data_IF_184609490894
#
_entry.id   IF_184609490894
#
_cell.length_a   1.000
_cell.length_b   1.000
_cell.length_c   1.000
_cell.angle_alpha   90.00
_cell.angle_beta   90.00
_cell.angle_gamma   90.00
#
_symmetry.space_group_name_H-M   'P 1'
#
loop_
_entity.id
_entity.type
_entity.pdbx_description
1 polymer ?
#
# COMPACT_ATOMS: atom_id res chain seq x y z
N UNK A 1 -34.38 -3.00 30.41
CA UNK A 1 -33.69 -2.34 29.21
C UNK A 1 -33.34 -3.69 28.62
N UNK A 2 -34.01 -4.02 27.47
CA UNK A 2 -33.61 -4.98 26.80
C UNK A 2 -32.34 -5.07 26.35
N UNK A 3 -31.71 -6.58 25.88
CA UNK A 3 -30.30 -6.92 25.60
C UNK A 3 -29.92 -6.06 24.00
N UNK A 4 -31.26 -5.55 23.54
CA UNK A 4 -30.96 -4.48 22.25
C UNK A 4 -30.31 -3.15 22.36
N UNK A 5 -30.43 -2.45 23.75
CA UNK A 5 -29.85 -1.60 24.17
C UNK A 5 -28.12 -2.05 24.27
N UNK A 6 -28.11 -2.26 24.44
CA UNK A 6 -26.31 -2.98 24.75
C UNK A 6 -25.71 -3.38 23.46
N UNK A 7 -26.19 -3.95 22.85
CA UNK A 7 -25.64 -4.47 21.11
C UNK A 7 -26.17 -2.85 20.22
N UNK A 8 -27.28 -2.43 20.54
CA UNK A 8 -27.11 -0.69 19.91
C UNK A 8 -25.43 -0.02 20.54
N UNK A 9 -25.17 0.03 21.69
CA UNK A 9 -24.14 1.06 22.29
C UNK A 9 -22.80 0.31 21.39
N UNK A 10 -22.93 -1.20 21.96
CA UNK A 10 -21.14 -1.99 21.23
C UNK A 10 -21.70 -1.46 19.65
N UNK A 11 -22.68 -1.90 19.00
CA UNK A 11 -22.72 -1.20 17.17
C UNK A 11 -22.03 0.20 17.01
N UNK A 12 -22.57 1.00 17.69
CA UNK A 12 -22.35 2.11 17.82
C UNK A 12 -21.33 3.14 18.23
N UNK A 13 -20.62 2.28 19.34
CA UNK A 13 -19.15 2.37 19.49
C UNK A 13 -18.08 1.69 18.33
N UNK A 14 -18.36 0.53 17.82
CA UNK A 14 -18.14 0.41 16.72
C UNK A 14 -17.73 0.86 15.47
N UNK A 15 -18.95 1.71 15.56
CA UNK A 15 -19.43 2.51 14.64
C UNK A 15 -18.59 3.64 14.28
N UNK A 16 -18.39 4.13 15.22
CA UNK A 16 -17.97 5.73 15.73
C UNK A 16 -16.27 5.65 15.87
N UNK A 17 -15.90 4.22 16.21
CA UNK A 17 -14.16 4.24 16.02
C UNK A 17 -14.05 3.81 14.74
N UNK A 18 -15.04 2.69 13.65
CA UNK A 18 -14.61 2.67 12.82
C UNK A 18 -15.05 4.16 11.53
N UNK A 19 -15.62 5.11 12.06
CA UNK A 19 -16.01 6.21 11.17
C UNK A 19 -15.01 7.16 11.98
N UNK A 20 -14.71 7.10 13.00
CA UNK A 20 -13.46 8.63 13.02
C UNK A 20 -11.75 7.79 12.55
N UNK A 21 -11.52 6.38 12.93
CA UNK A 21 -10.41 5.82 11.97
C UNK A 21 -10.88 5.93 10.47
N UNK A 22 -12.31 6.06 9.98
CA UNK A 22 -12.46 6.58 8.44
C UNK A 22 -12.36 8.19 8.26
N UNK A 23 -12.50 9.07 9.19
CA UNK A 23 -12.19 10.56 9.16
C UNK A 23 -11.30 10.83 9.61
N UNK A 24 -10.52 10.34 10.25
CA UNK A 24 -8.68 10.85 10.65
C UNK A 24 -8.13 10.21 9.53
N UNK A 25 -8.10 8.55 9.14
CA UNK A 25 -7.45 8.56 8.09
C UNK A 25 -7.99 7.13 7.08
N UNK A 26 -8.24 7.76 5.83
CA UNK A 26 -9.48 6.84 5.04
C UNK A 26 -8.92 5.79 4.67
N UNK A 27 -9.07 4.39 5.32
CA UNK A 27 -8.13 3.21 5.07
C UNK A 27 -7.52 2.61 6.10
N UNK A 28 -7.46 3.40 7.53
CA UNK A 28 -6.78 2.80 9.07
C UNK A 28 -7.61 2.19 10.03
N UNK A 29 -8.48 1.14 9.39
CA UNK A 29 -8.24 0.16 10.37
C UNK A 29 -6.84 -0.67 9.78
N UNK A 30 -5.71 -0.74 10.47
CA UNK A 30 -4.84 -1.59 10.49
C UNK A 30 -5.38 -2.82 10.51
N UNK A 31 -5.15 -4.14 9.68
CA UNK A 31 -5.31 -5.68 10.06
C UNK A 31 -5.61 -5.69 11.59
N UNK A 32 -4.17 -5.02 12.08
CA UNK A 32 -4.00 -5.32 13.68
C UNK A 32 -5.43 -4.85 14.46
N UNK A 33 -6.09 -4.14 13.96
CA UNK A 33 -7.88 -3.81 14.46
C UNK A 33 -8.60 -4.73 13.83
N UNK A 34 -9.03 -5.10 12.85
CA UNK A 34 -9.75 -5.96 12.20
C UNK A 34 -9.89 -7.49 13.40
N UNK A 35 -9.07 -7.81 13.91
CA UNK A 35 -9.69 -8.55 15.62
C UNK A 35 -8.61 -8.24 16.29
N UNK A 36 -9.08 -6.85 17.61
CA UNK A 36 -8.74 -6.92 18.42
C UNK A 36 -8.10 -8.35 19.39
N UNK A 37 -7.15 -7.63 19.63
CA UNK A 37 -6.00 -9.20 20.72
C UNK A 37 -7.29 -9.28 21.74
N UNK A 38 -7.29 -10.77 22.08
CA UNK A 38 -8.14 -11.52 23.24
C UNK A 38 -7.93 -10.67 23.95
N UNK A 39 -7.06 -9.55 24.69
CA UNK A 39 -6.35 -8.99 25.68
C UNK A 39 -7.05 -7.54 25.28
N UNK A 40 -7.31 -6.81 24.12
CA UNK A 40 -8.49 -5.67 23.60
C UNK A 40 -9.49 -5.92 23.80
N UNK A 41 -9.73 -7.60 23.08
CA UNK A 41 -11.21 -8.26 23.42
C UNK A 41 -12.19 -8.18 24.97
N UNK A 42 -10.82 -8.52 25.88
CA UNK A 42 -11.01 -8.70 27.42
C UNK A 42 -11.86 -7.63 27.81
N UNK A 43 -10.33 -6.61 27.30
CA UNK A 43 -10.47 -5.25 28.03
C UNK A 43 -11.97 -4.61 27.79
N UNK A 44 -12.12 -4.51 26.46
CA UNK A 44 -13.50 -3.90 25.69
C UNK A 44 -14.92 -4.68 26.62
N UNK A 45 -14.74 -5.75 26.92
CA UNK A 45 -16.06 -6.54 27.95
C UNK A 45 -15.73 -5.38 29.32
N UNK A 46 -14.58 -5.82 29.64
CA UNK A 46 -14.59 -5.49 31.33
C UNK A 46 -15.07 -4.21 31.11
N UNK A 47 -14.75 -3.21 29.93
CA UNK A 47 -14.81 -1.52 30.36
C UNK A 47 -16.66 -1.65 30.60
N UNK A 48 -16.96 -2.15 29.21
CA UNK A 48 -18.46 -2.17 28.61
C UNK A 48 -19.52 -2.85 29.95
N UNK A 49 -19.02 -3.86 30.66
CA UNK A 49 -19.77 -4.50 31.75
C UNK A 49 -19.65 -3.77 33.04
N UNK A 50 -18.57 -2.94 32.86
CA UNK A 50 -18.62 -2.44 34.24
C UNK A 50 -19.07 -0.77 34.11
N UNK A 51 -19.18 -0.23 33.04
CA UNK A 51 -20.53 0.82 32.44
C UNK A 51 -21.86 0.74 32.63
N UNK A 52 -22.38 -0.73 32.16
CA UNK A 52 -22.97 -0.96 32.37
C UNK A 52 -23.73 -1.58 34.23
N UNK A 53 -23.09 -1.72 34.61
CA UNK A 53 -22.81 -1.93 36.13
C UNK A 53 -23.24 -0.60 37.34
N UNK A 54 -21.84 0.35 36.50
CA UNK A 54 -21.93 1.30 37.37
C UNK A 54 -22.83 3.06 36.42
N UNK A 55 -23.29 2.91 35.23
CA UNK A 55 -23.85 3.77 34.96
C UNK A 55 -25.50 3.44 35.39
N UNK A 56 -25.77 2.49 35.58
CA UNK A 56 -26.81 2.47 36.85
C UNK A 56 -27.04 4.05 38.38
N UNK A 57 -25.64 3.73 38.89
CA UNK A 57 -25.55 4.29 40.22
C UNK A 57 -25.10 5.60 40.05
N UNK A 58 -24.99 6.50 39.08
CA UNK A 58 -25.28 7.55 38.89
C UNK A 58 -25.10 8.57 38.02
N UNK A 59 -26.31 9.86 38.58
CA UNK A 59 -27.59 10.15 37.92
C UNK A 59 -26.86 11.45 37.08
N UNK A 60 -25.60 11.34 36.37
CA UNK A 60 -24.90 12.59 35.90
C UNK A 60 -23.52 11.47 34.81
N UNK A 61 -24.09 11.30 34.09
CA UNK A 61 -23.38 10.78 32.73
C UNK A 61 -23.40 12.10 32.04
N UNK A 62 -22.00 12.43 31.78
CA UNK A 62 -22.22 13.70 30.60
C UNK A 62 -22.49 13.91 29.43
N UNK A 63 -23.51 14.47 28.72
CA UNK A 63 -23.81 14.48 27.64
C UNK A 63 -23.30 13.81 26.59
N UNK A 64 -22.31 14.07 26.27
CA UNK A 64 -20.97 13.21 25.16
C UNK A 64 -20.20 12.58 26.47
N UNK A 65 -20.43 10.87 26.39
CA UNK A 65 -19.99 9.71 26.88
C UNK A 65 -18.24 9.57 26.96
N UNK A 66 -17.95 11.18 25.64
CA UNK A 66 -16.43 11.05 25.35
C UNK A 66 -15.74 11.60 26.43
N UNK A 67 -16.39 12.73 27.05
CA UNK A 67 -16.02 13.87 28.19
C UNK A 67 -15.68 13.27 29.53
N UNK A 68 -16.07 11.79 29.34
CA UNK A 68 -15.95 11.16 30.63
C UNK A 68 -14.93 11.07 31.54
N UNK A 69 -14.76 10.87 32.77
CA UNK A 69 -13.13 10.98 32.78
C UNK A 69 -12.67 9.20 32.55
N UNK A 70 -13.40 8.51 32.31
CA UNK A 70 -13.44 6.85 32.76
C UNK A 70 -13.13 6.80 31.00
N UNK A 71 -13.79 7.36 30.21
CA UNK A 71 -13.53 7.44 28.83
C UNK A 71 -12.16 7.49 28.76
N UNK A 72 -11.94 8.58 29.11
CA UNK A 72 -10.73 9.34 28.54
C UNK A 72 -9.01 8.45 29.35
N UNK A 73 -9.69 7.93 30.39
CA UNK A 73 -8.57 6.90 31.29
C UNK A 73 -8.19 5.49 30.47
N UNK A 74 -9.63 5.12 29.73
CA UNK A 74 -9.88 4.11 28.36
C UNK A 74 -8.80 3.85 27.31
N UNK A 75 -9.23 5.87 26.62
CA UNK A 75 -8.39 5.89 25.31
C UNK A 75 -6.66 5.90 25.29
N UNK A 76 -6.18 5.86 27.09
CA UNK A 76 -4.96 6.18 27.48
C UNK A 76 -4.26 4.92 27.26
N UNK A 77 -5.15 3.81 28.34
CA UNK A 77 -4.93 2.31 27.99
C UNK A 77 -4.87 1.39 26.85
N UNK A 78 -5.90 2.17 26.19
CA UNK A 78 -5.68 1.27 24.59
C UNK A 78 -4.09 2.15 23.77
N UNK A 79 -4.01 3.66 24.01
CA UNK A 79 -2.93 3.86 23.24
C UNK A 79 -1.78 3.65 23.90
N UNK A 80 -1.77 3.19 25.01
CA UNK A 80 -0.45 2.55 25.95
C UNK A 80 -0.36 1.19 25.36
N UNK A 81 -1.36 0.06 25.10
CA UNK A 81 -1.51 -0.84 24.66
C UNK A 81 -0.71 -1.03 23.06
N UNK A 82 -1.51 -0.25 22.48
CA UNK A 82 -0.64 -0.45 21.03
C UNK A 82 0.06 0.26 20.98
N UNK A 83 0.98 1.33 21.89
CA UNK A 83 2.51 1.78 21.84
C UNK A 83 3.17 0.47 22.21
N UNK A 84 2.74 -0.58 23.41
CA UNK A 84 3.45 -1.31 23.59
C UNK A 84 3.55 -2.81 22.82
N UNK A 85 2.76 -3.05 21.92
CA UNK A 85 2.87 -4.06 20.76
C UNK A 85 3.24 -3.38 19.63
N UNK A 86 3.19 -2.10 19.27
CA UNK A 86 4.24 -1.82 18.06
C UNK A 86 5.30 -2.12 18.65
N UNK A 87 5.74 -1.29 19.71
CA UNK A 87 7.32 -1.66 20.16
C UNK A 87 7.87 -2.62 20.23
N UNK A 88 6.91 -3.82 20.87
CA UNK A 88 7.05 -5.32 20.78
C UNK A 88 7.62 -5.45 19.50
N UNK A 89 6.54 -5.04 18.56
CA UNK A 89 6.57 -6.28 17.18
C UNK A 89 7.33 -5.33 16.21
N UNK A 90 8.11 -4.09 16.62
CA UNK A 90 9.03 -2.99 15.80
C UNK A 90 8.19 -2.26 15.02
N UNK A 91 6.45 -1.91 15.07
CA UNK A 91 5.84 -1.23 14.12
C UNK A 91 5.95 0.44 14.45
N UNK A 92 7.05 0.63 13.87
CA UNK A 92 7.61 2.49 14.07
C UNK A 92 6.53 3.03 13.49
N UNK A 93 5.99 2.59 12.74
CA UNK A 93 4.58 3.44 12.13
C UNK A 93 3.83 3.76 13.23
N UNK A 94 3.08 3.02 13.90
CA UNK A 94 1.82 2.85 14.75
C UNK A 94 2.61 3.90 15.87
N UNK A 95 3.79 3.68 16.37
CA UNK A 95 4.04 4.60 17.46
C UNK A 95 4.07 6.18 17.17
N UNK A 96 4.60 5.86 15.84
CA UNK A 96 4.39 7.66 15.70
C UNK A 96 3.40 8.12 15.62
N UNK A 97 2.06 7.58 15.24
CA UNK A 97 0.67 7.86 15.22
C UNK A 97 0.23 8.01 16.52
N UNK A 98 0.61 7.34 17.67
CA UNK A 98 0.10 7.40 18.76
C UNK A 98 0.70 8.58 19.44
N UNK A 99 2.05 8.81 19.14
CA UNK A 99 3.05 9.79 19.84
C UNK A 99 2.27 11.49 19.72
N UNK A 100 1.38 11.57 18.38
CA UNK A 100 0.97 12.70 18.00
C UNK A 100 2.20 13.64 17.39
N UNK A 101 3.24 12.57 16.51
CA UNK A 101 4.66 13.23 15.97
C UNK A 101 4.15 12.87 14.27
N UNK A 102 3.06 13.35 14.55
CA UNK A 102 2.61 12.70 12.88
C UNK A 102 3.21 13.38 11.48
N UNK A 103 4.13 15.13 11.87
CA UNK A 103 4.84 15.41 11.37
C UNK A 103 6.54 15.60 11.46
N UNK A 104 6.81 14.51 12.30
CA UNK A 104 8.45 14.03 12.34
C UNK A 104 8.82 13.45 11.30
N UNK A 105 10.06 13.91 10.55
CA UNK A 105 10.70 13.34 9.50
C UNK A 105 11.87 12.42 9.72
N UNK A 106 12.06 11.27 9.07
CA UNK A 106 12.85 10.72 9.53
C UNK A 106 13.96 10.88 9.01
N UNK A 107 15.26 11.25 9.76
CA UNK A 107 16.60 11.40 8.93
C UNK A 107 17.14 10.89 7.99
N UNK A 108 16.94 10.58 7.00
CA UNK A 108 17.64 9.73 6.08
C UNK A 108 19.10 10.15 5.86
N UNK A 109 19.83 11.05 6.78
CA UNK A 109 21.17 10.55 6.82
C UNK A 109 21.80 9.31 7.60
N UNK A 110 20.68 9.05 8.03
CA UNK A 110 20.74 8.50 9.79
C UNK A 110 20.37 7.11 9.59
N UNK A 111 20.73 6.16 10.35
CA UNK A 111 20.82 4.45 10.41
C UNK A 111 19.07 4.35 10.20
N UNK A 112 17.69 5.07 10.81
CA UNK A 112 16.71 4.48 10.67
C UNK A 112 16.53 5.03 9.13
N UNK A 113 17.12 5.49 8.09
CA UNK A 113 16.68 4.98 6.74
C UNK A 113 16.66 3.54 6.17
N UNK A 114 18.05 3.23 6.80
CA UNK A 114 18.20 2.08 6.40
C UNK A 114 17.13 1.23 6.73
N UNK A 115 16.89 1.11 8.33
CA UNK A 115 15.99 0.03 8.37
C UNK A 115 14.30 0.31 7.76
N UNK A 116 14.16 2.10 7.60
CA UNK A 116 12.93 1.89 6.28
C UNK A 116 13.57 1.17 5.16
N UNK A 117 14.05 1.54 4.83
CA UNK A 117 14.25 0.55 2.95
C UNK A 117 14.02 -0.84 3.34
N UNK A 118 15.01 -1.35 4.56
CA UNK A 118 14.92 -2.90 5.19
C UNK A 118 13.20 -3.04 4.81
N UNK A 119 12.70 -2.16 5.60
CA UNK A 119 11.13 -2.71 5.55
C UNK A 119 10.67 -2.40 4.28
N UNK A 120 11.20 -1.60 3.34
CA UNK A 120 10.18 -2.01 2.36
C UNK A 120 10.77 -3.03 1.39
N UNK A 121 11.81 -3.47 1.82
CA UNK A 121 12.26 -4.85 1.03
C UNK A 121 11.79 -6.17 1.70
N UNK A 122 11.25 -6.06 2.82
CA UNK A 122 10.29 -7.15 3.67
C UNK A 122 9.32 -7.93 2.77
N UNK A 123 9.52 -9.03 2.47
CA UNK A 123 8.30 -10.01 2.50
C UNK A 123 7.30 -10.12 3.05
N UNK A 124 6.74 -9.26 3.36
CA UNK A 124 5.19 -8.96 4.63
C UNK A 124 4.23 -9.53 3.28
N UNK A 125 2.89 -9.85 3.70
CA UNK A 125 1.46 -10.03 2.72
C UNK A 125 1.14 -9.87 1.46
N UNK A 126 1.68 -8.43 1.34
CA UNK A 126 1.98 -7.90 -0.41
C UNK A 126 2.97 -8.69 -1.32
N UNK A 127 2.29 -9.51 -1.81
CA UNK A 127 3.04 -10.13 -3.13
C UNK A 127 4.73 -9.76 -3.35
N UNK A 128 5.53 -10.14 -2.15
CA UNK A 128 6.75 -10.29 -2.13
C UNK A 128 7.95 -8.96 -2.64
N UNK A 129 7.57 -8.08 -3.42
CA UNK A 129 8.18 -7.44 -4.25
C UNK A 129 8.10 -5.97 -4.38
N UNK A 130 9.01 -4.98 -3.84
CA UNK A 130 9.07 -3.73 -3.61
C UNK A 130 8.66 -3.35 -5.21
N UNK A 131 7.62 -2.86 -5.15
CA UNK A 131 7.09 -1.28 -6.31
C UNK A 131 7.31 -0.46 -5.91
N UNK A 132 7.74 0.28 -6.78
CA UNK A 132 8.07 1.82 -5.75
C UNK A 132 8.19 2.96 -7.09
N UNK A 133 6.81 3.51 -7.29
CA UNK A 133 7.08 4.92 -8.04
C UNK A 133 7.50 6.01 -7.29
N UNK A 134 8.50 7.32 -7.81
CA UNK A 134 8.89 8.02 -7.39
C UNK A 134 8.57 8.89 -8.65
N UNK A 135 7.79 10.62 -7.97
CA UNK A 135 7.02 11.26 -9.11
C UNK A 135 7.32 12.63 -8.05
N UNK A 136 7.55 13.74 -8.63
CA UNK A 136 7.10 14.98 -8.07
C UNK A 136 6.13 16.23 -8.03
N UNK A 137 6.07 16.98 -7.33
CA UNK A 137 4.72 17.95 -7.54
C UNK A 137 5.02 18.38 -9.01
N UNK A 138 3.38 18.79 -9.00
CA UNK A 138 3.54 20.06 -10.02
C UNK A 138 4.28 21.24 -10.24
N UNK A 139 4.29 22.05 -11.24
CA UNK A 139 5.04 22.93 -11.65
C UNK A 139 3.87 24.31 -10.85
N UNK A 140 5.00 25.08 -9.72
CA UNK A 140 6.43 25.91 -10.20
C UNK A 140 7.52 25.36 -9.38
N UNK A 141 7.04 24.15 -8.66
CA UNK A 141 8.28 23.32 -7.70
C UNK A 141 9.13 22.44 -8.44
N UNK A 142 8.13 21.81 -9.76
CA UNK A 142 8.55 21.45 -11.01
C UNK A 142 8.71 19.75 -11.04
N UNK A 143 8.65 19.01 -11.96
CA UNK A 143 8.69 18.00 -11.88
C UNK A 143 10.42 17.25 -12.25
N UNK A 144 11.06 18.53 -12.76
CA UNK A 144 12.45 18.26 -12.42
C UNK A 144 13.30 18.64 -11.43
N UNK A 145 14.32 18.51 -11.56
CA UNK A 145 15.46 18.86 -10.68
C UNK A 145 14.94 18.74 -9.14
N UNK A 146 13.83 18.19 -8.50
CA UNK A 146 13.91 17.69 -7.14
C UNK A 146 14.39 16.48 -6.76
N UNK A 147 15.09 15.75 -7.57
CA UNK A 147 16.13 14.80 -7.05
C UNK A 147 15.65 13.30 -7.36
N UNK A 148 14.41 13.46 -8.11
CA UNK A 148 13.96 11.90 -7.93
C UNK A 148 14.76 10.93 -8.43
N UNK A 149 15.38 10.36 -9.56
CA UNK A 149 16.58 9.67 -9.79
C UNK A 149 17.66 9.89 -8.64
N UNK A 150 18.51 10.55 -8.41
CA UNK A 150 19.16 10.97 -6.89
C UNK A 150 18.35 10.09 -5.69
N UNK A 151 17.39 9.93 -5.40
CA UNK A 151 16.45 9.64 -4.14
C UNK A 151 16.81 8.04 -4.91
N UNK A 152 16.21 7.37 -6.13
CA UNK A 152 16.22 6.22 -6.35
C UNK A 152 17.38 5.45 -6.48
N UNK A 153 18.44 6.06 -6.94
CA UNK A 153 19.72 5.58 -6.04
C UNK A 153 20.07 5.33 -5.06
N UNK A 154 19.57 6.79 -4.07
CA UNK A 154 19.64 6.11 -2.66
C UNK A 154 19.02 5.25 -1.75
N UNK A 155 18.19 5.07 -2.23
CA UNK A 155 17.68 3.91 -2.10
C UNK A 155 17.96 2.55 -2.73
N UNK A 156 18.90 2.55 -3.92
CA UNK A 156 19.48 1.20 -4.16
C UNK A 156 20.64 0.97 -3.62
N UNK A 157 21.47 2.68 -2.94
CA UNK A 157 22.76 2.03 -2.15
C UNK A 157 22.03 1.78 -1.20
N UNK A 158 21.16 1.85 -0.07
CA UNK A 158 20.87 1.26 0.83
C UNK A 158 20.54 0.08 1.00
N UNK A 159 19.92 -0.33 -0.59
CA UNK A 159 19.06 -1.78 -0.62
C UNK A 159 20.24 -2.73 -0.74
N UNK A 160 21.66 -2.33 -1.18
CA UNK A 160 23.01 -2.78 -1.72
C UNK A 160 23.40 -3.39 0.15
N UNK A 161 23.32 -2.21 0.93
CA UNK A 161 24.01 -2.00 2.65
C UNK A 161 23.15 -3.60 2.88
N UNK A 162 21.70 -3.93 2.73
CA UNK A 162 21.09 -4.52 3.22
C UNK A 162 20.82 -6.24 2.63
N UNK A 163 21.38 -6.27 1.65
CA UNK A 163 21.73 -7.26 0.86
C UNK A 163 23.09 -7.19 0.31
N UNK A 164 23.83 -7.65 0.79
CA UNK A 164 25.61 -7.38 0.57
C UNK A 164 25.82 -8.61 0.06
N UNK A 165 26.02 -8.43 -0.98
CA UNK A 165 26.82 -9.13 -2.39
C UNK A 165 25.56 -10.17 -2.89
N UNK A 166 24.36 -9.67 -2.87
CA UNK A 166 22.87 -10.30 -2.98
C UNK A 166 22.26 -9.70 -4.00
N UNK A 167 22.14 -8.36 -4.09
CA UNK A 167 20.95 -7.59 -4.78
C UNK A 167 21.90 -7.28 -6.25
N UNK A 168 21.42 -7.68 -6.63
CA UNK A 168 21.67 -7.30 -8.68
C UNK A 168 20.71 -6.26 -9.15
N UNK A 169 21.47 -5.54 -10.09
CA UNK A 169 20.58 -3.99 -9.88
C UNK A 169 20.93 -4.15 -11.10
N UNK A 170 19.36 -3.99 -12.33
CA UNK A 170 20.04 -3.11 -13.83
C UNK A 170 19.49 -1.72 -13.72
N UNK A 171 19.42 -1.38 -15.00
CA UNK A 171 18.63 -0.03 -15.48
C UNK A 171 18.49 0.75 -16.65
N UNK A 172 17.35 1.24 -16.60
CA UNK A 172 17.49 1.62 -18.37
C UNK A 172 18.17 3.00 -18.71
N UNK A 173 19.50 3.45 -17.89
CA UNK A 173 19.93 4.67 -17.75
C UNK A 173 21.17 4.27 -17.84
N UNK A 174 22.14 4.84 -19.09
CA UNK A 174 22.91 4.31 -19.73
C UNK A 174 24.52 4.98 -19.29
N UNK A 175 24.22 5.57 -18.43
CA UNK A 175 25.32 6.32 -17.86
C UNK A 175 25.91 6.29 -16.14
N UNK A 176 24.73 5.15 -16.07
CA UNK A 176 25.18 4.41 -14.40
C UNK A 176 25.84 3.52 -14.18
N UNK A 177 26.36 2.69 -13.27
CA UNK A 177 27.16 1.44 -13.31
C UNK A 177 26.63 0.01 -13.23
N UNK A 178 24.96 0.13 -13.52
CA UNK A 178 24.19 -1.04 -13.66
C UNK A 178 24.70 -1.56 -15.13
N UNK A 179 23.73 -2.40 -14.62
CA UNK A 179 23.41 -3.16 -16.56
C UNK A 179 22.47 -2.74 -17.09
N UNK A 180 22.99 -2.56 -18.52
CA UNK A 180 21.76 -1.42 -18.93
C UNK A 180 20.93 -2.52 -19.63
N UNK A 181 19.73 -1.96 -19.40
CA UNK A 181 18.25 -2.64 -20.40
C UNK A 181 17.24 -1.92 -20.81
N UNK A 182 17.59 -1.52 -22.18
CA UNK A 182 16.54 -0.73 -22.97
C UNK A 182 15.24 -1.31 -23.82
N UNK A 183 14.97 -2.95 -23.85
CA UNK A 183 13.98 -3.41 -23.85
C UNK A 183 13.35 -4.41 -22.86
N UNK A 184 12.25 -4.92 -23.64
CA UNK A 184 11.66 -6.04 -22.54
C UNK A 184 12.02 -7.27 -23.02
N UNK A 185 12.63 -7.22 -24.26
CA UNK A 185 13.44 -9.03 -24.68
C UNK A 185 14.56 -8.99 -23.55
N UNK A 186 15.60 -7.76 -23.78
CA UNK A 186 16.73 -7.66 -22.72
C UNK A 186 16.18 -7.70 -21.43
N UNK A 187 15.17 -7.02 -20.76
CA UNK A 187 15.03 -7.27 -19.06
C UNK A 187 14.58 -8.94 -18.97
N UNK A 188 13.83 -9.43 -19.59
CA UNK A 188 14.12 -11.09 -19.67
C UNK A 188 15.12 -12.11 -19.59
N UNK A 189 15.53 -11.50 -21.03
CA UNK A 189 17.43 -12.36 -21.05
C UNK A 189 18.23 -11.96 -19.39
N UNK A 190 18.43 -10.38 -19.33
CA UNK A 190 18.74 -10.14 -17.17
C UNK A 190 18.04 -10.90 -16.59
N UNK A 191 16.97 -11.25 -16.47
CA UNK A 191 16.03 -11.82 -15.04
C UNK A 191 16.73 -13.21 -15.45
N UNK A 192 16.67 -14.10 -16.81
CA UNK A 192 16.93 -15.24 -16.51
C UNK A 192 18.20 -15.57 -16.53
N UNK A 193 19.43 -14.84 -17.08
CA UNK A 193 20.89 -14.88 -16.81
C UNK A 193 21.41 -14.87 -15.39
N UNK A 194 20.77 -13.63 -14.06
CA UNK A 194 21.20 -13.38 -13.14
C UNK A 194 19.99 -14.18 -11.90
N UNK A 195 20.99 -14.88 -10.99
CA UNK A 195 20.31 -15.17 -9.95
C UNK A 195 20.40 -14.24 -8.12
N UNK A 196 19.48 -14.40 -7.58
CA UNK A 196 19.31 -13.61 -6.00
C UNK A 196 18.18 -12.83 -6.35
N UNK A 197 18.24 -12.37 -5.19
CA UNK A 197 17.45 -10.63 -5.50
C UNK A 197 17.75 -9.76 -6.21
N UNK A 198 16.77 -9.37 -7.32
CA UNK A 198 17.12 -8.47 -8.51
C UNK A 198 16.19 -7.09 -8.12
N UNK A 199 16.67 -5.99 -8.40
CA UNK A 199 16.48 -4.38 -8.91
C UNK A 199 16.06 -4.29 -10.25
N UNK A 200 15.13 -3.51 -10.96
CA UNK A 200 15.06 -3.13 -12.00
C UNK A 200 14.76 -1.32 -11.81
N UNK A 201 15.96 -0.44 -12.14
CA UNK A 201 15.86 0.77 -11.75
C UNK A 201 14.61 1.37 -13.51
N UNK A 202 13.53 2.13 -13.46
CA UNK A 202 13.00 2.46 -14.76
C UNK A 202 12.85 3.84 -14.59
N UNK A 203 13.99 4.89 -15.10
CA UNK A 203 13.84 6.00 -14.67
C UNK A 203 13.26 6.60 -16.36
N UNK A 204 12.66 8.05 -16.52
CA UNK A 204 12.14 8.57 -17.27
C UNK A 204 10.63 7.42 -17.94
N UNK A 205 10.51 6.67 -17.23
CA UNK A 205 8.99 5.95 -17.67
C UNK A 205 7.83 6.84 -17.70
N UNK A 206 7.76 8.35 -17.69
CA UNK A 206 6.80 9.18 -18.11
C UNK A 206 6.55 9.06 -19.50
N UNK A 207 7.90 8.80 -20.39
CA UNK A 207 8.17 8.71 -21.46
C UNK A 207 7.06 7.93 -22.65
N UNK A 208 7.16 6.52 -21.52
CA UNK A 208 6.31 5.89 -22.05
C UNK A 208 4.93 5.54 -21.55
N UNK A 209 4.86 5.64 -20.18
CA UNK A 209 3.51 5.24 -19.71
C UNK A 209 2.55 6.89 -20.16
N UNK A 210 2.33 7.30 -20.75
CA UNK A 210 1.71 8.50 -21.12
C UNK A 210 0.37 8.40 -21.10
N UNK A 211 -0.72 9.45 -20.58
CA UNK A 211 -1.99 9.43 -19.81
C UNK A 211 -3.08 8.82 -20.32
N UNK A 212 -3.08 8.44 -21.87
CA UNK A 212 -4.27 8.02 -22.80
C UNK A 212 -4.40 6.57 -23.10
N UNK A 213 -3.54 5.77 -23.35
CA UNK A 213 -3.44 4.81 -23.90
C UNK A 213 -3.88 3.68 -22.64
N UNK A 214 -4.34 2.76 -22.69
CA UNK A 214 -5.33 1.79 -21.98
C UNK A 214 -3.97 0.76 -21.75
N UNK A 215 -3.21 0.73 -23.56
CA UNK A 215 -2.69 -0.50 -23.52
C UNK A 215 -0.97 0.47 -22.81
N UNK A 216 -0.80 1.34 -22.48
CA UNK A 216 0.18 1.29 -21.44
C UNK A 216 0.20 0.68 -20.06
N UNK A 217 -0.92 0.83 -19.17
CA UNK A 217 -1.51 0.59 -17.93
C UNK A 217 -1.48 -1.54 -18.02
N UNK A 218 -1.82 -1.63 -18.98
CA UNK A 218 -1.83 -3.22 -19.63
C UNK A 218 0.08 -3.62 -19.77
N UNK A 219 0.77 -3.17 -20.15
CA UNK A 219 2.22 -3.32 -20.03
C UNK A 219 2.78 -2.98 -18.71
N UNK A 220 2.69 -1.93 -18.15
CA UNK A 220 3.15 -2.05 -17.06
C UNK A 220 2.61 -3.06 -15.81
N UNK A 221 1.35 -3.62 -16.24
CA UNK A 221 1.02 -4.96 -15.39
C UNK A 221 1.29 -5.96 -15.60
N UNK A 222 1.73 -6.01 -16.87
CA UNK A 222 2.80 -7.09 -17.52
C UNK A 222 4.65 -6.97 -17.01
N UNK A 223 4.67 -5.94 -17.22
CA UNK A 223 6.05 -5.82 -16.37
C UNK A 223 6.07 -5.91 -15.17
N UNK A 224 5.45 -5.51 -13.84
CA UNK A 224 5.13 -6.52 -12.99
C UNK A 224 4.78 -7.91 -12.33
N UNK A 225 3.87 -8.17 -13.14
CA UNK A 225 3.72 -10.00 -13.31
C UNK A 225 4.82 -10.61 -13.58
N UNK A 226 5.55 -9.84 -14.72
CA UNK A 226 6.55 -10.56 -15.27
C UNK A 226 8.46 -10.78 -13.99
N UNK A 227 8.13 -9.23 -13.46
CA UNK A 227 9.23 -9.05 -12.40
C UNK A 227 8.94 -9.54 -11.23
N UNK A 228 7.67 -10.34 -10.70
CA UNK A 228 7.23 -11.10 -9.64
C UNK A 228 8.10 -12.29 -9.88
N UNK A 229 7.49 -12.72 -10.97
CA UNK A 229 7.96 -14.17 -11.41
C UNK A 229 9.55 -14.68 -10.74
N UNK A 230 10.26 -13.46 -11.18
CA UNK A 230 12.00 -13.63 -11.20
C UNK A 230 12.41 -13.08 -9.56
N UNK A 231 11.57 -12.83 -8.85
CA UNK A 231 11.89 -12.46 -7.43
C UNK A 231 12.98 -10.52 -7.80
N UNK A 232 12.09 -9.77 -8.76
CA UNK A 232 12.74 -8.41 -8.92
C UNK A 232 12.26 -7.31 -8.18
N UNK A 233 12.80 -6.64 -7.86
CA UNK A 233 11.99 -5.33 -7.29
C UNK A 233 11.81 -4.13 -8.58
N UNK A 234 10.88 -3.27 -8.57
CA UNK A 234 10.81 -2.39 -9.58
C UNK A 234 10.87 -0.94 -8.69
N UNK A 235 11.44 0.34 -9.19
CA UNK A 235 11.72 1.36 -9.19
C UNK A 235 11.50 2.16 -10.49
N UNK A 236 10.42 3.29 -10.83
CA UNK A 236 9.88 3.56 -11.55
C UNK A 236 10.11 4.94 -10.93
N UNK A 237 10.47 5.86 -12.26
CA UNK A 237 10.46 7.45 -11.62
C UNK A 237 9.87 8.00 -12.70
N UNK A 238 8.46 8.71 -12.42
CA UNK A 238 7.51 9.20 -13.32
C UNK A 238 7.43 10.80 -12.87
N UNK A 239 6.88 11.20 -13.41
CA UNK A 239 6.97 13.09 -13.20
C UNK A 239 5.66 13.32 -12.34
N UNK A 240 4.62 13.43 -12.25
CA UNK A 240 3.42 14.11 -11.54
C UNK A 240 2.69 13.32 -10.74
N UNK A 241 2.59 11.96 -10.88
CA UNK A 241 1.72 10.67 -10.29
C UNK A 241 0.23 10.93 -11.11
N UNK A 242 0.13 11.79 -11.21
CA UNK A 242 -1.06 11.90 -12.49
C UNK A 242 -0.47 10.27 -13.23
N UNK A 243 0.84 10.38 -13.84
CA UNK A 243 1.45 9.49 -14.81
C UNK A 243 1.61 7.91 -14.55
N UNK A 244 0.50 7.90 -13.90
CA UNK A 244 0.14 6.28 -13.04
C UNK A 244 -0.93 5.90 -13.21
N UNK A 245 -1.34 4.60 -14.39
CA UNK A 245 -2.63 4.07 -14.28
C UNK A 245 -3.56 3.82 -13.27
N UNK A 246 -4.83 4.11 -12.65
CA UNK A 246 -5.12 3.76 -11.66
C UNK A 246 -5.44 2.28 -11.29
N UNK A 247 -5.24 1.16 -12.27
CA UNK A 247 -5.26 -0.20 -11.92
C UNK A 247 -3.37 -0.79 -11.62
N UNK A 248 -2.75 -0.08 -11.83
CA UNK A 248 -0.89 0.39 -11.25
C UNK A 248 -1.59 0.51 -9.48
N UNK A 249 -1.70 1.90 -9.43
CA UNK A 249 -1.76 2.57 -8.28
C UNK A 249 -2.16 1.66 -6.90
N UNK A 250 -2.99 0.04 -7.16
CA UNK A 250 -3.35 0.03 -5.83
C UNK A 250 -1.75 -1.14 -5.71
N UNK A 251 -0.95 -1.37 -6.51
CA UNK A 251 0.12 -2.69 -6.50
C UNK A 251 1.23 -2.15 -6.50
N UNK A 252 1.42 -1.06 -5.92
CA UNK A 252 2.47 0.25 -6.37
C UNK A 252 2.83 1.02 -4.50
N UNK A 253 3.79 1.18 -4.24
CA UNK A 253 4.26 2.38 -3.40
C UNK A 253 4.12 3.52 -4.31
N UNK A 254 4.21 4.95 -3.22
CA UNK A 254 4.71 6.16 -4.14
C UNK A 254 5.70 6.86 -3.45
N UNK A 255 6.39 7.64 -3.84
CA UNK A 255 7.34 8.40 -3.41
C UNK A 255 7.00 9.67 -3.64
N UNK A 256 6.93 10.66 -3.14
CA UNK A 256 6.62 12.11 -3.63
C UNK A 256 7.88 12.97 -3.24
N UNK A 257 8.92 12.98 -4.19
CA UNK A 257 9.98 14.14 -4.16
C UNK A 257 9.52 15.56 -3.79
N UNK A 258 9.27 15.71 -2.75
CA UNK A 258 9.00 17.42 -2.46
C UNK A 258 10.27 18.26 -2.83
N UNK A 259 11.52 17.74 -2.69
CA UNK A 259 12.24 18.60 -2.83
C UNK A 259 13.92 17.52 -2.70
N UNK A 260 14.87 17.64 -3.29
CA UNK A 260 16.11 17.39 -3.21
C UNK A 260 16.51 16.50 -1.73
N UNK A 261 16.04 17.26 -0.63
CA UNK A 261 16.75 16.66 0.72
C UNK A 261 14.85 16.11 1.60
N UNK A 262 13.95 16.26 0.81
CA UNK A 262 12.88 15.74 1.67
C UNK A 262 11.96 14.66 0.76
N UNK A 263 11.07 13.96 0.95
CA UNK A 263 10.21 12.71 0.52
C UNK A 263 9.29 12.38 1.13
N UNK A 264 7.89 12.14 0.70
CA UNK A 264 7.18 11.09 1.43
C UNK A 264 6.83 9.40 0.78
N UNK A 265 6.58 8.96 1.59
CA UNK A 265 6.66 7.68 0.82
C UNK A 265 5.05 7.11 1.24
N UNK A 266 4.66 6.32 0.84
CA UNK A 266 3.18 5.75 0.92
C UNK A 266 1.89 4.97 -0.20
N UNK A 267 0.98 4.24 0.30
CA UNK A 267 0.41 3.94 -0.27
C UNK A 267 -0.74 4.77 -1.14
N UNK A 268 -1.27 4.23 -2.49
CA UNK A 268 -2.76 4.98 -2.54
C UNK A 268 -2.42 6.69 -3.24
N UNK A 269 -2.84 6.42 -4.21
CA UNK A 269 -3.21 8.70 -4.27
C UNK A 269 -4.48 8.90 -4.31
N UNK A 270 -4.62 10.07 -3.64
CA UNK A 270 -5.87 11.18 -3.99
C UNK A 270 -5.53 11.96 -5.31
N UNK A 271 -6.79 12.58 -5.94
CA UNK A 271 -6.27 14.01 -6.12
C UNK A 271 -6.83 15.03 -5.50
N UNK A 272 -6.50 16.14 -5.31
CA UNK A 272 -6.70 17.26 -4.39
C UNK A 272 -7.73 18.48 -4.96
N UNK A 273 -8.16 19.20 -4.64
CA UNK A 273 -8.96 20.12 -5.10
C UNK A 273 -8.53 20.86 -6.17
N UNK A 274 -6.86 21.15 -6.52
CA UNK A 274 -6.13 21.41 -7.60
C UNK A 274 -5.78 20.67 -8.78
N UNK A 275 -6.35 19.58 -8.03
CA UNK A 275 -5.86 18.29 -9.38
C UNK A 275 -4.62 18.20 -9.34
N UNK A 276 -3.93 18.07 -7.65
CA UNK A 276 -2.75 17.68 -7.35
C UNK A 276 -2.50 15.85 -7.04
N UNK A 277 -1.70 14.92 -6.81
CA UNK A 277 -1.81 13.35 -6.74
C UNK A 277 -0.96 13.74 -5.55
N UNK A 278 -1.75 13.69 -4.08
CA UNK A 278 -1.10 13.28 -3.28
C UNK A 278 -1.47 11.84 -2.64
N UNK A 279 -0.40 11.27 -1.79
CA UNK A 279 -0.26 10.20 -1.07
C UNK A 279 -1.23 10.22 -0.12
N UNK A 280 -2.12 9.13 -0.09
CA UNK A 280 -3.38 8.98 0.64
C UNK A 280 -3.08 8.27 1.79
N UNK A 281 -2.36 7.48 2.08
CA UNK A 281 -1.91 6.80 3.05
C UNK A 281 -0.08 6.58 3.41
N UNK A 282 0.35 7.86 4.23
CA UNK A 282 1.47 7.73 4.58
C UNK A 282 1.77 7.06 5.29
N UNK A 283 3.16 6.61 5.14
CA UNK A 283 4.06 5.61 5.27
C UNK A 283 5.34 6.21 6.08
N UNK A 284 5.51 7.29 5.90
CA UNK A 284 6.75 7.62 5.61
C UNK A 284 7.27 8.61 5.35
N UNK A 285 7.50 10.22 6.39
CA UNK A 285 8.59 11.15 5.85
C UNK A 285 9.93 11.31 5.89
N UNK A 286 10.41 11.79 5.01
CA UNK A 286 12.04 11.87 5.00
C UNK A 286 12.29 13.24 4.77
N UNK A 287 13.47 13.60 6.06
CA UNK A 287 14.04 14.99 5.07
C UNK A 287 15.77 14.46 5.44
N UNK A 288 16.44 15.58 4.85
CA UNK A 288 18.15 15.35 4.66
C UNK A 288 18.53 14.20 4.03
N UNK A 289 18.30 13.96 2.99
CA UNK A 289 18.39 12.98 2.05
C UNK A 289 19.22 13.33 1.62
N UNK A 290 20.61 12.27 1.75
CA UNK A 290 22.14 12.54 1.02
C UNK A 290 22.14 12.30 -0.52
N UNK A 291 23.01 12.98 -1.23
CA UNK A 291 22.96 12.46 -2.42
C UNK A 291 23.39 11.44 -2.76
N UNK A 292 22.81 10.50 -3.77
CA UNK A 292 23.85 8.77 -4.16
C UNK A 292 25.58 9.16 -4.42
N UNK A 293 25.71 8.21 -3.98
CA UNK A 293 27.33 7.96 -4.32
C UNK A 293 27.29 6.85 -5.52
N UNK A 294 26.22 6.85 -6.15
CA UNK A 294 26.14 6.30 -7.82
C UNK A 294 26.80 7.42 -8.90
N UNK A 295 27.77 7.67 -9.75
CA UNK A 295 27.57 8.13 -10.71
C UNK A 295 27.22 7.76 -12.00
N UNK A 296 26.12 9.29 -12.01
CA UNK A 296 25.60 9.18 -13.26
C UNK A 296 25.27 10.86 -13.84
N UNK A 297 25.60 10.84 -15.51
CA UNK A 297 24.44 11.91 -16.37
C UNK A 297 23.45 12.35 -16.22
N UNK A 298 22.94 13.10 -15.05
CA UNK A 298 22.29 13.94 -15.17
C UNK A 298 20.64 14.89 -15.85
N UNK A 299 22.51 14.81 -16.69
CA UNK A 299 21.79 16.04 -18.38
C UNK A 299 21.64 15.59 -19.59
N UNK A 300 22.63 14.54 -19.81
CA UNK A 300 22.80 13.58 -21.20
C UNK A 300 21.80 12.70 -21.20
N UNK A 301 21.49 12.04 -20.03
CA UNK A 301 20.94 10.50 -19.93
C UNK A 301 19.05 10.75 -20.09
N UNK A 302 18.65 9.80 -21.33
CA UNK A 302 17.49 9.97 -21.63
C UNK A 302 17.36 8.13 -21.33
N UNK A 303 16.67 7.81 -20.29
CA UNK A 303 16.62 6.45 -20.00
C UNK A 303 15.46 5.75 -21.35
N UNK A 304 15.82 5.19 -21.88
CA UNK A 304 14.78 4.69 -22.85
C UNK A 304 14.56 3.12 -22.76
N UNK A 305 13.12 2.92 -22.57
CA UNK A 305 12.39 1.35 -22.55
C UNK A 305 11.80 1.22 -23.54
N UNK A 306 11.99 0.21 -24.13
CA UNK A 306 11.03 -0.38 -25.43
C UNK A 306 10.23 -1.63 -24.86
N UNK A 307 9.02 -1.49 -25.32
CA UNK A 307 8.15 -2.80 -25.25
C UNK A 307 8.50 -4.00 -26.53
N UNK A 308 9.10 -4.28 -26.81
CA UNK A 308 9.43 -5.17 -28.15
C UNK A 308 8.84 -6.37 -28.16
N UNK A 309 7.95 -6.75 -27.50
CA UNK A 309 7.31 -8.12 -27.25
C UNK A 309 6.57 -7.79 -28.27
N UNK A 310 6.28 -8.65 -29.64
CA UNK A 310 5.50 -9.05 -30.63
C UNK A 310 4.08 -9.09 -29.33
N UNK A 311 3.24 -8.46 -29.35
CA UNK A 311 1.79 -9.18 -29.26
C UNK A 311 1.68 -10.13 -30.20
N UNK A 312 2.27 -11.17 -29.69
CA UNK A 312 1.52 -12.52 -29.92
C UNK A 312 0.80 -12.95 -28.83
N UNK A 313 -0.79 -12.05 -29.41
CA UNK A 313 -2.29 -12.16 -28.72
C UNK A 313 -1.57 -13.32 -27.79
N UNK A 314 -1.73 -13.44 -26.63
CA UNK A 314 -1.78 -14.48 -25.44
C UNK A 314 -3.30 -15.33 -25.58
N UNK A 315 -3.34 -16.04 -26.84
CA UNK A 315 -4.27 -17.19 -27.04
C UNK A 315 -3.76 -18.45 -26.38
N UNK A 316 -2.83 -18.32 -25.39
CA UNK A 316 -2.22 -18.87 -24.31
C UNK A 316 -2.23 -18.43 -23.31
N UNK A 317 -2.96 -16.72 -22.82
CA UNK A 317 -3.15 -17.09 -21.45
C UNK A 317 -3.54 -18.47 -20.69
N UNK A 318 -2.86 -18.63 -19.41
CA UNK A 318 -3.17 -19.68 -19.22
C UNK A 318 -4.11 -19.53 -18.19
N UNK A 319 -5.02 -20.47 -18.39
CA UNK A 319 -6.44 -20.20 -17.90
C UNK A 319 -7.08 -20.45 -16.31
N UNK A 320 -5.59 -20.63 -16.09
CA UNK A 320 -5.08 -20.68 -14.62
C UNK A 320 -4.93 -19.47 -13.75
N UNK A 321 -4.46 -18.86 -14.05
CA UNK A 321 -3.80 -17.36 -13.67
C UNK A 321 -3.81 -15.87 -13.62
N UNK A 322 -5.11 -15.71 -14.78
CA UNK A 322 -5.62 -14.98 -14.78
C UNK A 322 -6.46 -14.98 -13.21
N UNK A 323 -6.11 -14.73 -12.31
CA UNK A 323 -7.36 -13.84 -11.34
C UNK A 323 -7.55 -12.87 -11.59
N UNK A 324 -8.39 -12.99 -12.43
CA UNK A 324 -9.19 -12.27 -13.05
C UNK A 324 -10.21 -11.39 -11.60
N UNK A 325 -9.77 -10.10 -12.02
CA UNK A 325 -10.07 -9.31 -10.87
C UNK A 325 -11.57 -8.38 -11.81
N UNK A 326 -11.90 -9.13 -12.59
CA UNK A 326 -13.57 -8.83 -13.11
C UNK A 326 -14.15 -8.96 -11.72
N UNK A 327 -15.15 -7.99 -11.37
CA UNK A 327 -15.71 -7.94 -10.32
C UNK A 327 -17.00 -9.28 -11.00
N UNK A 328 -16.95 -10.36 -10.60
CA UNK A 328 -17.76 -11.65 -10.70
C UNK A 328 -19.27 -10.77 -10.07
N UNK A 329 -20.31 -10.79 -10.78
CA UNK A 329 -21.37 -10.49 -10.34
C UNK A 329 -21.87 -11.98 -9.41
N UNK A 330 -23.07 -11.49 -8.32
CA UNK A 330 -23.09 -12.71 -7.32
C UNK A 330 -24.14 -13.33 -8.43
N UNK A 331 -23.83 -14.92 -8.37
CA UNK A 331 -24.82 -15.64 -8.90
C UNK A 331 -26.03 -16.33 -8.47
N UNK A 332 -26.47 -15.60 -7.59
CA UNK A 332 -27.70 -15.99 -6.86
C UNK A 332 -28.61 -14.96 -7.22
N UNK A 333 -30.15 -15.64 -7.57
CA UNK A 333 -31.22 -14.83 -7.12
C UNK A 333 -32.00 -14.77 -5.94
N UNK A 334 -32.11 -12.98 -5.89
CA UNK A 334 -32.86 -12.44 -4.70
C UNK A 334 -34.28 -13.60 -4.46
N UNK A 335 -34.92 -12.93 -3.63
CA UNK A 335 -36.46 -13.51 -3.27
C UNK A 335 -37.59 -13.47 -4.02
N UNK A 336 -37.11 -12.27 -5.23
CA UNK A 336 -37.91 -11.60 -6.21
C UNK A 336 -37.73 -12.29 -7.60
N UNK A 337 -36.34 -13.40 -7.64
CA UNK A 337 -36.55 -13.70 -9.06
C UNK A 337 -35.12 -13.25 -9.72
N UNK A 338 -35.21 -11.74 -9.40
CA UNK A 338 -33.44 -10.98 -10.35
C UNK A 338 -32.42 -11.58 -9.62
N UNK A 339 -31.76 -11.43 -10.71
CA UNK A 339 -29.78 -11.68 -10.54
C UNK A 339 -29.43 -10.36 -8.88
N UNK A 340 -28.53 -11.22 -8.38
CA UNK A 340 -28.24 -9.77 -7.66
C UNK A 340 -26.93 -9.33 -7.95
N UNK A 341 -27.11 -8.07 -7.66
CA UNK A 341 -26.56 -6.96 -8.17
C UNK A 341 -25.40 -6.79 -7.47
N UNK A 342 -24.76 -7.21 -6.60
CA UNK A 342 -23.78 -7.23 -5.79
C UNK A 342 -22.92 -7.94 -6.11
N UNK A 343 -21.37 -7.46 -5.57
CA UNK A 343 -19.77 -8.04 -6.46
C UNK A 343 -19.85 -9.28 -5.33
N UNK A 344 -19.31 -10.40 -6.13
CA UNK A 344 -19.44 -11.90 -5.50
C UNK A 344 -17.45 -11.66 -4.84
N UNK A 345 -17.60 -12.25 -3.50
CA UNK A 345 -16.70 -12.30 -3.67
C UNK A 345 -15.64 -14.31 -2.95
N UNK A 346 -16.70 -15.22 -3.13
CA UNK A 346 -16.41 -16.34 -2.51
C UNK A 346 -17.24 -17.37 -3.13
N UNK A 347 -17.08 -18.59 -3.39
CA UNK A 347 -15.35 -18.62 -3.28
C UNK A 347 -14.51 -18.43 -4.63
N UNK A 348 -13.47 -18.98 -4.78
CA UNK A 348 -13.15 -18.13 -5.88
C UNK A 348 -13.17 -19.16 -7.69
N UNK A 349 -14.11 -20.45 -7.18
CA UNK A 349 -15.07 -21.26 -8.53
C UNK A 349 -15.95 -20.98 -8.70
N UNK A 350 -17.02 -21.51 -9.79
CA UNK A 350 -18.01 -21.42 -10.05
C UNK A 350 -19.14 -22.49 -8.90
N UNK A 351 -19.95 -22.60 -8.45
CA UNK A 351 -20.62 -20.73 -8.60
C UNK A 351 -20.07 -20.08 -7.05
N UNK A 352 -20.41 -18.19 -8.12
CA UNK A 352 -19.63 -17.30 -7.28
C UNK A 352 -20.42 -16.62 -6.50
N UNK A 353 -20.48 -16.21 -5.32
CA UNK A 353 -21.52 -15.56 -4.24
C UNK A 353 -20.81 -14.43 -3.34
N UNK A 354 -21.91 -13.30 -3.13
CA UNK A 354 -21.61 -12.14 -2.06
C UNK A 354 -21.68 -12.62 -0.97
N UNK A 355 -21.05 -12.24 -0.04
CA UNK A 355 -21.39 -12.27 1.56
C UNK A 355 -22.66 -12.64 2.07
N UNK A 356 -23.70 -11.97 1.12
CA UNK A 356 -24.98 -12.09 2.00
C UNK A 356 -25.48 -13.32 1.18
N UNK A 357 -24.81 -14.09 -0.16
CA UNK A 357 -25.25 -15.44 -0.22
C UNK A 357 -24.71 -16.63 -0.13
N UNK A 358 -23.44 -16.45 0.74
CA UNK A 358 -22.67 -17.37 1.13
C UNK A 358 -23.43 -18.87 1.61
N UNK A 359 -24.51 -18.73 1.93
CA UNK A 359 -25.06 -20.13 2.64
C UNK A 359 -25.80 -20.99 1.77
N UNK A 360 -25.91 -20.36 0.06
CA UNK A 360 -26.12 -21.04 -0.72
C UNK A 360 -24.93 -22.08 -0.89
N UNK A 361 -23.95 -21.75 -0.98
CA UNK A 361 -22.67 -22.77 -1.19
C UNK A 361 -23.10 -24.34 -0.47
N UNK A 362 -23.25 -24.18 0.66
CA UNK A 362 -23.92 -25.28 1.36
C UNK A 362 -24.66 -26.26 1.25
N UNK A 363 -26.12 -25.52 0.09
CA UNK A 363 -27.09 -26.15 -0.27
C UNK A 363 -27.19 -26.88 -1.58
N UNK A 364 -25.69 -26.65 -2.46
CA UNK A 364 -25.85 -27.14 -3.61
C UNK A 364 -24.44 -28.31 -3.21
N UNK A 365 -23.82 -28.29 -2.56
CA UNK A 365 -23.34 -29.61 -2.27
C UNK A 365 -24.21 -30.82 -1.31
N UNK A 366 -25.35 -30.70 -1.16
CA UNK A 366 -26.10 -31.96 -0.74
C UNK A 366 -27.14 -32.27 -1.63
N UNK A 367 -27.13 -32.04 -3.11
CA UNK A 367 -28.02 -32.29 -4.47
C UNK A 367 -27.35 -33.44 -5.15
N UNK A 368 -25.84 -33.62 -4.60
CA UNK A 368 -25.32 -34.77 -5.64
C UNK A 368 -25.27 -35.96 -4.72
#
# INVERSE_FOLDING_TARGET
MSSDAADWAVQELRRALRKKAAEDEPGAIPETLSAPTKETLAFLVDFLTAYRLYGKQSNVLPDDYRESVKYRWLMDRLESQLAHDANMHGKSSVMRGISGRQDERIDASSFPFLKTVEELFKPDDRDHMLNLVIYAPPPPVGPTGVGKTDFGYSVIDAARMIHPGGLTVASNNTSDPFEDVESWTELEAWLEATDGTKLFLWDEAAQVLQFDDIDSGRELSRLIKLLRKYDCHLIVIGHTGKDIPKDIRRMVLFALKESKKKAVIGAGLKEDNVGWMQIKNVLYRLNNIRATTIEYDSIGDKGRFVFDREDAVDARADPGDDVDDTYHQCQATTKKGDQCGKEARYPRGEPIYCGTHRSKLNDDENDD
#
